data_IF_066382627043
#
_entry.id   IF_066382627043
#
_cell.length_a   1.000
_cell.length_b   1.000
_cell.length_c   1.000
_cell.angle_alpha   90.00
_cell.angle_beta   90.00
_cell.angle_gamma   90.00
#
_symmetry.space_group_name_H-M   'P 1'
#
loop_
_entity.id
_entity.type
_entity.pdbx_description
1 polymer ?
#
# COMPACT_ATOMS: atom_id res chain seq x y z
N UNK A 1 13.63 -0.73 0.84
CA UNK A 1 12.83 0.01 0.29
C UNK A 1 12.22 0.88 1.71
N UNK A 2 10.89 1.44 1.24
CA UNK A 2 10.13 2.27 2.26
C UNK A 2 8.39 1.53 2.04
N UNK A 3 8.41 1.54 3.09
CA UNK A 3 6.90 1.21 2.69
C UNK A 3 5.90 2.02 2.60
N UNK A 4 5.17 2.20 1.28
CA UNK A 4 4.57 3.60 0.82
C UNK A 4 3.66 4.13 1.81
N UNK A 5 3.14 3.40 2.99
CA UNK A 5 2.03 4.14 3.93
C UNK A 5 2.63 4.97 4.61
N UNK A 6 3.90 4.41 5.89
CA UNK A 6 4.76 4.81 6.60
C UNK A 6 5.64 5.59 6.68
N UNK A 7 6.73 4.43 5.35
CA UNK A 7 7.55 5.30 5.29
C UNK A 7 8.86 4.53 5.65
N UNK A 8 8.41 3.39 6.65
CA UNK A 8 9.25 2.36 7.33
C UNK A 8 10.01 1.67 6.38
N UNK A 9 11.23 1.30 6.76
CA UNK A 9 12.56 0.55 6.05
C UNK A 9 11.77 -1.29 5.66
N UNK A 10 11.35 -1.25 4.75
CA UNK A 10 11.03 -2.45 4.60
C UNK A 10 11.43 -3.58 3.46
N UNK A 11 11.21 -5.04 3.58
CA UNK A 11 12.15 -5.41 2.19
C UNK A 11 10.90 -6.14 1.33
N UNK A 12 10.55 -5.39 0.04
CA UNK A 12 8.98 -5.91 -0.56
C UNK A 12 9.83 -7.17 -1.14
N UNK A 13 8.60 -7.98 -1.44
CA UNK A 13 8.62 -9.22 -2.69
C UNK A 13 8.01 -8.94 -3.45
N UNK A 14 8.96 -8.40 -4.78
CA UNK A 14 9.05 -8.34 -6.29
C UNK A 14 8.37 -9.95 -6.72
N UNK A 15 6.62 -9.21 -7.19
CA UNK A 15 5.90 -10.16 -8.07
C UNK A 15 5.62 -9.66 -9.41
N UNK A 16 5.24 -10.32 -10.26
CA UNK A 16 5.41 -10.35 -11.93
C UNK A 16 4.55 -8.54 -11.91
N UNK A 17 3.58 -8.81 -11.35
CA UNK A 17 2.42 -7.14 -11.30
C UNK A 17 2.44 -6.73 -10.28
N UNK A 18 3.07 -6.93 -8.89
CA UNK A 18 2.91 -5.92 -7.92
C UNK A 18 4.13 -6.15 -7.04
N UNK A 19 3.77 -5.27 -5.98
CA UNK A 19 5.16 -5.63 -4.95
C UNK A 19 4.32 -6.00 -3.59
N UNK A 20 4.87 -6.97 -2.83
CA UNK A 20 4.09 -7.09 -1.63
C UNK A 20 5.21 -6.44 -0.24
N UNK A 21 4.60 -6.37 -0.14
CA UNK A 21 5.20 -5.01 1.56
C UNK A 21 4.84 -5.50 2.84
N UNK A 22 5.63 -5.94 3.00
CA UNK A 22 5.48 -6.90 4.58
C UNK A 22 5.66 -5.91 5.91
N UNK A 23 5.13 -4.68 6.10
CA UNK A 23 5.25 -3.37 7.09
C UNK A 23 4.91 -4.45 8.24
N UNK A 24 6.29 -3.95 9.28
CA UNK A 24 4.83 -4.83 10.65
C UNK A 24 4.54 -3.10 11.26
N UNK A 25 4.18 -2.15 10.91
CA UNK A 25 3.56 -1.48 11.01
C UNK A 25 2.10 -0.84 10.72
N UNK A 26 2.22 -1.31 9.79
CA UNK A 26 1.03 -1.32 8.84
C UNK A 26 -0.06 -2.29 8.61
N UNK A 27 0.96 -3.34 8.41
CA UNK A 27 0.40 -4.98 8.17
C UNK A 27 1.07 -4.82 6.45
N UNK A 28 0.36 -6.48 6.72
CA UNK A 28 1.24 -6.69 4.75
C UNK A 28 0.08 -6.57 3.93
N UNK A 29 0.29 -6.06 2.97
CA UNK A 29 -0.15 -5.86 1.59
C UNK A 29 0.30 -5.82 0.26
N UNK A 30 -0.24 -6.10 -1.43
CA UNK A 30 0.01 -5.69 -2.43
C UNK A 30 0.43 -4.19 -2.99
N UNK A 31 0.83 -3.79 -4.12
CA UNK A 31 0.81 -2.88 -4.61
C UNK A 31 0.86 -2.88 -5.75
N UNK A 32 0.03 -2.59 -6.65
CA UNK A 32 0.27 -2.73 -8.19
C UNK A 32 1.55 -1.90 -8.85
N UNK A 33 2.03 -2.07 -9.80
CA UNK A 33 2.89 -1.31 -10.61
C UNK A 33 2.85 0.42 -10.91
N UNK A 34 1.39 0.44 -11.08
CA UNK A 34 0.58 2.09 -11.45
C UNK A 34 -0.03 2.41 -10.39
N UNK A 35 -0.30 1.65 -9.37
CA UNK A 35 -0.39 2.94 -8.32
C UNK A 35 1.02 3.68 -7.43
N UNK A 36 1.89 2.71 -7.79
CA UNK A 36 3.54 2.74 -7.38
C UNK A 36 3.36 4.02 -8.49
N UNK A 37 3.81 4.35 -9.34
CA UNK A 37 3.58 5.06 -10.45
C UNK A 37 3.02 6.63 -10.05
N UNK A 38 1.82 6.21 -9.46
CA UNK A 38 0.52 7.53 -9.22
C UNK A 38 1.13 8.10 -7.89
N UNK A 39 2.03 7.38 -7.09
CA UNK A 39 2.24 8.20 -5.95
C UNK A 39 3.38 8.97 -6.65
N UNK A 40 4.43 8.03 -7.01
CA UNK A 40 5.41 8.89 -7.51
C UNK A 40 5.71 10.10 -8.50
N UNK A 41 4.65 9.96 -8.80
CA UNK A 41 4.31 11.17 -10.24
C UNK A 41 4.01 12.38 -9.44
N UNK A 42 2.69 12.35 -8.36
CA UNK A 42 1.99 13.46 -7.78
C UNK A 42 2.53 14.12 -6.88
N UNK A 43 3.68 13.34 -5.96
CA UNK A 43 4.11 13.03 -5.00
C UNK A 43 3.53 13.42 -3.63
N UNK A 44 2.16 12.10 -4.00
CA UNK A 44 1.10 12.09 -3.11
C UNK A 44 1.41 10.74 -2.12
N UNK A 45 1.04 11.26 -0.86
CA UNK A 45 1.19 10.08 0.44
C UNK A 45 0.33 10.07 0.55
N UNK A 46 0.09 8.90 1.06
CA UNK A 46 -1.12 7.72 1.78
C UNK A 46 -1.85 8.58 3.50
N UNK A 47 -2.97 8.85 3.23
CA UNK A 47 -3.40 8.89 5.12
C UNK A 47 -3.46 7.83 5.78
N UNK A 48 -2.06 7.64 6.85
CA UNK A 48 -1.53 6.32 7.49
C UNK A 48 -3.10 5.62 7.99
N UNK A 49 -3.42 6.34 8.73
CA UNK A 49 -4.89 6.27 9.35
C UNK A 49 -5.91 5.32 8.59
N UNK A 50 -6.64 5.88 7.47
CA UNK A 50 -6.99 5.68 6.56
C UNK A 50 -6.72 4.43 6.00
N UNK A 51 -5.59 4.38 5.37
CA UNK A 51 -4.49 2.89 4.90
C UNK A 51 -4.54 1.87 5.91
N UNK A 52 -4.16 1.75 7.21
CA UNK A 52 -4.25 1.18 8.29
C UNK A 52 -5.76 0.37 8.61
N UNK A 53 -6.62 1.43 8.70
CA UNK A 53 -7.74 0.83 8.53
C UNK A 53 -8.64 0.24 7.59
N UNK A 54 -7.89 0.34 6.17
CA UNK A 54 -8.61 -0.32 5.07
C UNK A 54 -8.13 -1.65 5.17
N UNK A 55 -6.44 -1.43 5.38
CA UNK A 55 -5.80 -3.13 5.77
C UNK A 55 -6.66 -3.81 6.40
N UNK A 56 -6.80 -3.23 7.51
CA UNK A 56 -7.42 -4.13 8.63
C UNK A 56 -8.87 -5.17 8.55
N UNK A 57 -10.02 -3.96 7.74
CA UNK A 57 -11.04 -4.51 7.39
C UNK A 57 -11.04 -5.40 6.50
N UNK A 58 -9.59 -5.54 5.03
CA UNK A 58 -9.56 -6.30 4.00
C UNK A 58 -8.73 -7.65 4.59
N UNK A 59 -7.87 -7.85 5.46
CA UNK A 59 -7.29 -8.82 5.96
C UNK A 59 -8.19 -9.80 7.06
N UNK A 60 -9.75 -9.37 7.40
CA UNK A 60 -10.51 -10.39 7.57
C UNK A 60 -10.66 -11.41 7.00
N UNK A 61 -10.64 -11.30 5.58
CA UNK A 61 -10.68 -12.24 4.22
C UNK A 61 -9.70 -13.49 3.89
N UNK A 62 -8.73 -13.00 4.74
CA UNK A 62 -7.90 -14.26 4.37
C UNK A 62 -6.61 -13.80 2.97
N UNK A 63 -7.32 -13.09 2.26
CA UNK A 63 -6.23 -12.50 1.11
C UNK A 63 -5.72 -11.33 1.50
N UNK A 64 -4.27 -11.11 0.97
CA UNK A 64 -3.30 -10.47 0.98
C UNK A 64 -4.38 -8.75 0.79
N UNK A 65 -4.19 -7.55 0.83
CA UNK A 65 -5.00 -6.61 0.49
C UNK A 65 -4.19 -6.24 -0.69
N UNK A 66 -4.41 -5.91 -1.80
CA UNK A 66 -4.21 -5.11 -3.24
C UNK A 66 -4.67 -3.80 -3.12
N UNK A 67 -3.65 -2.69 -3.34
CA UNK A 67 -3.50 -1.55 -3.33
C UNK A 67 -3.57 -1.35 -4.94
N UNK A 68 -4.49 -1.05 -5.52
CA UNK A 68 -4.52 -0.58 -7.42
C UNK A 68 -4.98 0.90 -7.69
N UNK A 69 -4.98 1.20 -8.35
CA UNK A 69 -4.74 2.69 -8.69
C UNK A 69 -6.57 3.46 -8.37
N UNK A 70 -7.26 2.68 -7.93
CA UNK A 70 -8.62 3.12 -7.63
C UNK A 70 -8.45 3.25 -6.42
N UNK A 71 -7.87 2.28 -5.63
CA UNK A 71 -8.04 2.06 -3.83
C UNK A 71 -6.84 3.52 -3.72
N UNK A 72 -5.91 3.71 -4.66
CA UNK A 72 -5.21 4.18 -4.40
C UNK A 72 -5.86 5.84 -4.12
N UNK A 73 -6.42 6.41 -5.07
CA UNK A 73 -7.15 7.67 -4.98
C UNK A 73 -8.23 7.65 -3.78
N UNK A 74 -8.43 6.71 -3.25
CA UNK A 74 -9.51 6.71 -1.75
C UNK A 74 -8.55 6.75 -1.12
N UNK A 75 -7.45 6.33 -0.69
CA UNK A 75 -5.81 6.35 0.30
C UNK A 75 -5.30 7.67 0.68
N UNK A 76 -5.30 8.86 -0.89
CA UNK A 76 -4.83 9.62 -0.30
C UNK A 76 -5.27 10.67 0.59
N UNK A 77 -4.25 11.51 1.00
CA UNK A 77 -4.28 12.99 2.13
C UNK A 77 -5.02 13.88 0.76
N UNK A 78 -6.37 14.40 1.18
CA UNK A 78 -6.37 15.25 0.41
C UNK A 78 -6.08 16.90 0.58
#
# INVERSE_FOLDING_TARGET
MSCYICGNSVAPVVLPDSEEIPCPECGRYRITGTATELLKRNILKFDIYLSRRWLADQQGSGIIPLIDSNITGRLMLH
#
